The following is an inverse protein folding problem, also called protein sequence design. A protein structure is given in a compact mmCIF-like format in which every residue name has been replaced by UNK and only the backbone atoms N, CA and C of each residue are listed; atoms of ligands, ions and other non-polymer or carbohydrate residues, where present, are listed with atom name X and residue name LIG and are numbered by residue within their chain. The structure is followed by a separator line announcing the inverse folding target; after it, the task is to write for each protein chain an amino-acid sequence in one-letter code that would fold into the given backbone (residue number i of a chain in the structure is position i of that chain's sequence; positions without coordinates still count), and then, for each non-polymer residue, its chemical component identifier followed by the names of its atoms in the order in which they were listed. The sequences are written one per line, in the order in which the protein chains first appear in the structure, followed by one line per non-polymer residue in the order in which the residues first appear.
data_IF_157965241481
#
_entry.id   IF_157965241481
#
_cell.length_a   1.000
_cell.length_b   1.000
_cell.length_c   1.000
_cell.angle_alpha   90.00
_cell.angle_beta   90.00
_cell.angle_gamma   90.00
#
_symmetry.space_group_name_H-M   'P 1'
#
loop_
_entity.id
_entity.type
_entity.pdbx_description
1 polymer ?
#
# COMPACT_ATOMS: atom_id res chain seq x y z
N UNK A 1 44.15 -5.47 -13.39
CA UNK A 1 43.03 -5.33 -13.18
C UNK A 1 41.63 -6.56 -14.22
N UNK A 2 41.30 -7.14 -13.36
CA UNK A 2 40.36 -8.55 -14.12
C UNK A 2 39.78 -8.90 -13.35
N UNK A 3 39.16 -8.29 -12.33
CA UNK A 3 38.60 -9.21 -11.03
C UNK A 3 37.29 -8.08 -10.74
N UNK A 4 36.99 -6.96 -11.20
CA UNK A 4 36.03 -6.28 -10.65
C UNK A 4 34.45 -6.31 -11.72
N UNK A 5 34.53 -7.14 -13.11
CA UNK A 5 33.71 -7.26 -13.78
C UNK A 5 32.67 -8.44 -13.36
N UNK A 6 32.51 -9.20 -12.75
CA UNK A 6 31.12 -10.17 -12.02
C UNK A 6 30.64 -9.39 -10.96
N UNK A 7 31.12 -8.46 -10.22
CA UNK A 7 30.29 -7.94 -9.17
C UNK A 7 29.20 -6.77 -9.52
N UNK A 8 28.97 -6.20 -10.67
CA UNK A 8 28.42 -5.71 -11.36
C UNK A 8 26.68 -6.67 -12.04
N UNK A 9 27.43 -7.50 -12.14
CA UNK A 9 26.02 -8.29 -13.04
C UNK A 9 25.15 -8.76 -12.13
N UNK A 10 25.30 -8.98 -11.11
CA UNK A 10 24.65 -9.20 -9.70
C UNK A 10 23.85 -8.36 -9.27
N UNK A 11 24.25 -7.14 -9.19
CA UNK A 11 23.12 -6.00 -8.67
C UNK A 11 22.50 -5.42 -9.87
N UNK A 12 22.38 -5.57 -10.93
CA UNK A 12 21.40 -5.30 -12.00
C UNK A 12 20.32 -6.42 -11.95
N UNK A 13 20.55 -7.72 -11.54
CA UNK A 13 19.72 -8.77 -11.78
C UNK A 13 18.66 -8.49 -10.65
N UNK A 14 19.09 -7.51 -10.21
CA UNK A 14 18.29 -7.78 -8.35
C UNK A 14 16.83 -6.53 -8.95
N UNK A 15 17.11 -5.45 -9.61
CA UNK A 15 16.18 -4.83 -9.96
C UNK A 15 15.07 -4.87 -10.59
N UNK A 16 15.10 -6.07 -11.56
CA UNK A 16 14.18 -6.43 -12.55
C UNK A 16 12.67 -7.36 -11.57
N UNK A 17 12.62 -7.16 -10.75
CA UNK A 17 11.55 -7.87 -9.41
C UNK A 17 11.27 -6.40 -8.52
N UNK A 18 10.51 -5.51 -9.06
CA UNK A 18 9.58 -4.14 -8.50
C UNK A 18 8.04 -4.94 -8.11
N UNK A 19 7.76 -5.04 -7.16
CA UNK A 19 6.34 -5.53 -6.86
C UNK A 19 5.47 -4.08 -7.50
N UNK A 20 4.69 -4.35 -8.61
CA UNK A 20 3.58 -3.12 -8.27
C UNK A 20 2.67 -3.34 -7.64
N UNK A 21 2.10 -2.41 -6.38
CA UNK A 21 1.17 -2.48 -6.06
C UNK A 21 -0.35 -1.99 -6.11
N UNK A 22 -0.18 -1.84 -7.54
CA UNK A 22 -1.36 -1.70 -8.51
C UNK A 22 -2.05 -2.77 -9.24
N UNK A 23 -1.33 -4.34 -8.92
CA UNK A 23 -1.75 -5.57 -9.61
C UNK A 23 -2.17 -6.07 -8.04
N UNK A 24 -2.02 -5.37 -6.94
CA UNK A 24 -2.92 -5.95 -5.41
C UNK A 24 -4.16 -5.43 -5.30
N UNK A 25 -4.58 -4.29 -6.14
CA UNK A 25 -5.87 -3.39 -5.07
C UNK A 25 -6.99 -3.84 -5.45
N UNK A 26 -7.90 -3.65 -3.99
CA UNK A 26 -9.07 -4.55 -4.31
C UNK A 26 -10.08 -3.03 -4.87
N UNK A 27 -10.96 -3.34 -5.22
CA UNK A 27 -12.26 -2.47 -5.25
C UNK A 27 -12.39 -1.54 -4.11
N UNK A 28 -12.39 -0.02 -4.58
CA UNK A 28 -12.03 0.78 -3.13
C UNK A 28 -13.09 0.24 -2.11
N UNK A 29 -12.87 0.19 -0.66
CA UNK A 29 -14.21 0.99 0.38
C UNK A 29 -14.54 2.20 0.66
N UNK A 30 -15.67 2.21 1.31
CA UNK A 30 -15.75 3.45 1.59
C UNK A 30 -15.90 3.20 3.47
N UNK A 31 -15.09 3.93 4.41
CA UNK A 31 -14.94 3.80 6.17
C UNK A 31 -16.00 5.44 6.24
N UNK A 32 -17.32 5.16 7.30
CA UNK A 32 -17.67 6.01 7.71
C UNK A 32 -16.56 6.54 9.03
N UNK A 33 -16.25 7.79 9.14
CA UNK A 33 -15.63 8.16 10.32
C UNK A 33 -15.85 8.88 11.15
N UNK A 34 -15.66 9.57 12.59
CA UNK A 34 -16.64 11.03 13.03
C UNK A 34 -16.07 12.04 12.67
N UNK A 35 -15.13 12.23 11.37
CA UNK A 35 -14.97 13.29 11.21
C UNK A 35 -15.51 13.40 9.38
N UNK A 36 -15.92 12.16 9.23
CA UNK A 36 -16.62 12.16 7.56
C UNK A 36 -16.14 11.40 7.07
N UNK A 37 -16.43 10.97 5.82
CA UNK A 37 -16.31 9.81 4.40
C UNK A 37 -14.72 9.78 4.29
N UNK A 38 -14.03 8.42 4.82
CA UNK A 38 -12.35 8.27 4.02
C UNK A 38 -13.01 7.42 2.94
N UNK A 39 -12.51 7.12 1.86
CA UNK A 39 -12.06 6.36 0.71
C UNK A 39 -11.09 5.92 0.76
N UNK A 40 -10.85 4.38 0.82
CA UNK A 40 -9.97 3.63 1.19
C UNK A 40 -9.24 3.08 -0.11
N UNK A 41 -8.27 2.64 -0.72
CA UNK A 41 -7.75 1.82 -1.46
C UNK A 41 -7.20 0.73 -1.01
N UNK A 42 -7.63 -0.89 -0.80
CA UNK A 42 -7.27 -1.76 0.12
C UNK A 42 -6.32 -3.04 -1.03
N UNK A 43 -5.51 -3.49 -0.97
CA UNK A 43 -4.64 -4.03 -1.72
C UNK A 43 -5.02 -5.30 -1.23
N UNK A 44 -4.17 -6.12 -0.72
CA UNK A 44 -4.31 -7.67 -0.30
C UNK A 44 -4.54 -7.98 1.39
N UNK A 45 -5.54 -9.00 1.42
CA UNK A 45 -6.32 -9.45 2.47
C UNK A 45 -4.57 -10.11 3.19
N UNK A 46 -3.57 -10.67 2.49
CA UNK A 46 -2.20 -10.25 2.99
C UNK A 46 -1.08 -9.15 3.14
N UNK A 47 -1.66 -8.08 2.25
CA UNK A 47 -0.91 -7.01 2.53
C UNK A 47 -1.53 -5.74 2.69
N UNK A 48 -1.67 -5.60 3.78
CA UNK A 48 -2.59 -4.73 4.51
C UNK A 48 -1.63 -3.02 5.33
N UNK A 49 -0.37 -3.27 4.64
CA UNK A 49 0.69 -2.18 4.85
C UNK A 49 0.93 -1.56 3.64
N UNK A 50 -0.47 -1.64 2.30
CA UNK A 50 0.07 -0.49 1.91
C UNK A 50 -1.52 -0.03 1.63
N UNK A 51 -2.54 -0.08 2.81
CA UNK A 51 -3.58 0.11 2.36
C UNK A 51 -3.66 1.68 2.89
N UNK A 52 -4.41 2.46 2.08
CA UNK A 52 -4.34 4.16 2.21
C UNK A 52 -5.52 5.07 1.89
N UNK A 53 -5.86 6.14 1.87
CA UNK A 53 -7.07 7.22 1.95
C UNK A 53 -6.74 7.18 -0.05
N UNK A 54 -7.44 7.16 -0.59
CA UNK A 54 -7.64 7.95 -2.24
C UNK A 54 -8.63 9.00 -1.82
N UNK A 55 -9.67 9.37 -1.02
CA UNK A 55 -10.16 10.16 -0.55
C UNK A 55 -10.48 10.79 0.27
N UNK A 56 -10.13 12.02 1.44
CA UNK A 56 -10.58 12.38 2.88
C UNK A 56 -11.20 13.56 2.90
N UNK A 57 -11.70 13.87 4.10
CA UNK A 57 -12.27 15.36 4.37
C UNK A 57 -11.04 16.07 4.43
N UNK A 58 -11.06 17.32 4.09
CA UNK A 58 -10.29 18.26 4.30
C UNK A 58 -9.30 18.41 5.22
N UNK A 59 -10.24 18.53 6.41
CA UNK A 59 -10.02 19.07 7.84
C UNK A 59 -9.15 17.57 8.58
N UNK A 60 -9.02 16.61 7.59
CA UNK A 60 -8.28 15.16 8.20
C UNK A 60 -6.80 15.04 7.46
N UNK A 61 -5.59 15.06 8.23
CA UNK A 61 -4.75 14.65 8.16
C UNK A 61 -4.63 13.09 7.57
N UNK A 62 -3.55 13.11 6.28
CA UNK A 62 -3.68 11.98 5.54
C UNK A 62 -3.09 10.40 5.92
N UNK A 63 -2.04 11.06 7.68
CA UNK A 63 -1.76 9.97 8.58
C UNK A 63 -2.96 9.26 9.02
N UNK A 64 -3.58 10.33 9.57
CA UNK A 64 -5.32 9.88 10.19
C UNK A 64 -6.22 9.37 9.30
N UNK A 65 -6.45 9.51 7.98
CA UNK A 65 -7.27 8.45 7.25
C UNK A 65 -6.53 7.66 6.76
N UNK A 66 -5.14 7.51 6.61
CA UNK A 66 -4.42 6.33 5.94
C UNK A 66 -4.59 4.81 7.36
N UNK A 67 -4.39 5.76 8.97
CA UNK A 67 -4.89 4.82 10.09
C UNK A 67 -6.33 3.84 9.85
N UNK A 68 -7.26 4.61 9.20
CA UNK A 68 -8.47 4.33 9.02
C UNK A 68 -8.58 3.07 8.21
N UNK A 69 -7.70 3.13 6.95
CA UNK A 69 -7.94 2.40 5.89
C UNK A 69 -7.05 1.00 6.28
N UNK A 70 -6.32 1.28 6.75
CA UNK A 70 -5.40 0.22 7.59
C UNK A 70 -6.01 -0.94 8.56
N UNK A 71 -6.39 -0.26 9.29
CA UNK A 71 -7.97 -0.66 10.63
C UNK A 71 -8.78 -1.56 9.47
N UNK A 72 -9.25 -1.11 8.52
CA UNK A 72 -10.41 -1.49 7.89
C UNK A 72 -9.97 -2.80 6.90
N UNK A 73 -8.67 -2.49 6.36
CA UNK A 73 -7.66 -3.79 6.01
C UNK A 73 -7.59 -4.90 6.99
N UNK A 74 -7.16 -4.26 8.17
CA UNK A 74 -6.90 -5.39 8.89
C UNK A 74 -7.74 -6.19 9.98
N UNK A 75 -9.26 -5.46 10.06
CA UNK A 75 -10.59 -6.08 9.82
C UNK A 75 -11.36 -7.10 8.54
N UNK A 76 -11.13 -6.89 7.53
CA UNK A 76 -11.25 -7.62 6.15
C UNK A 76 -9.49 -9.05 6.59
N UNK A 77 -9.26 -9.22 6.82
CA UNK A 77 -7.85 -9.60 6.44
C UNK A 77 -7.92 -11.30 7.84
N UNK A 78 -8.30 -12.12 6.55
CA UNK A 78 -9.11 -13.41 7.38
C UNK A 78 -10.77 -13.83 6.72
N UNK A 79 -10.86 -12.78 6.64
CA UNK A 79 -12.86 -12.92 6.15
C UNK A 79 -12.77 -13.55 4.89
#
# INVERSE_FOLDING_TARGET
MRKLSFAVVGIAALSACSIDPKQWETEPVTVETPNGRVVCQLYSPDIVRWDRAIERPENMSVKTADAYCHNEGVKQQGM
#
